data_IF_064429649015
#
_entry.id   IF_064429649015
#
_cell.length_a   1.000
_cell.length_b   1.000
_cell.length_c   1.000
_cell.angle_alpha   90.00
_cell.angle_beta   90.00
_cell.angle_gamma   90.00
#
_symmetry.space_group_name_H-M   'P 1'
#
loop_
_entity.id
_entity.type
_entity.pdbx_description
1 polymer ?
#
# COMPACT_ATOMS: atom_id res chain seq x y z
N UNK A 1 -16.70 -9.17 7.67
CA UNK A 1 -15.94 -9.20 6.83
C UNK A 1 -15.03 -7.68 7.62
N UNK A 2 -14.01 -7.81 7.51
CA UNK A 2 -12.97 -6.45 7.78
C UNK A 2 -12.23 -6.25 6.70
N UNK A 3 -12.26 -4.78 6.61
CA UNK A 3 -10.93 -4.19 5.94
C UNK A 3 -9.63 -3.72 6.29
N UNK A 4 -8.36 -4.18 5.24
CA UNK A 4 -7.20 -4.22 6.34
C UNK A 4 -6.75 -3.65 4.80
N UNK A 5 -5.88 -2.76 5.55
CA UNK A 5 -4.61 -1.51 4.76
C UNK A 5 -2.87 -2.56 4.82
N UNK A 6 -2.97 -2.97 3.67
CA UNK A 6 -1.71 -2.92 3.37
C UNK A 6 -0.40 -2.28 2.64
N UNK A 7 0.19 -1.77 3.49
CA UNK A 7 1.09 -0.94 2.91
C UNK A 7 2.82 -1.08 3.28
N UNK A 8 3.16 -0.16 1.99
CA UNK A 8 5.01 0.03 2.45
C UNK A 8 4.96 1.40 2.09
N UNK A 9 6.83 1.56 2.89
CA UNK A 9 7.20 2.93 2.85
C UNK A 9 7.13 2.92 1.53
N UNK A 10 7.74 4.44 0.81
CA UNK A 10 8.57 4.69 0.15
C UNK A 10 10.28 4.75 0.41
N UNK A 11 10.80 3.95 -0.81
CA UNK A 11 12.22 4.16 0.04
C UNK A 11 12.10 2.38 -0.16
N UNK A 12 11.06 1.81 0.51
CA UNK A 12 11.35 0.03 0.61
C UNK A 12 12.04 -0.71 -0.14
N UNK A 13 10.97 -0.61 -1.31
CA UNK A 13 11.39 -1.14 -2.55
C UNK A 13 12.58 -1.07 -3.25
N UNK A 14 13.93 -1.41 -2.75
CA UNK A 14 15.32 -1.93 -3.28
C UNK A 14 15.63 -2.94 -4.34
N UNK A 15 15.86 -2.36 -5.72
CA UNK A 15 15.81 -3.53 -6.80
C UNK A 15 16.70 -2.79 -7.66
N UNK A 16 18.01 -3.77 -8.65
CA UNK A 16 18.06 -3.26 -9.96
C UNK A 16 16.68 -3.06 -10.52
N UNK A 17 16.76 -1.65 -11.41
CA UNK A 17 16.31 -1.13 -12.37
C UNK A 17 15.69 -1.94 -13.27
N UNK A 18 16.69 -2.80 -13.53
CA UNK A 18 16.46 -3.68 -14.75
C UNK A 18 15.10 -4.79 -14.15
N UNK A 19 15.06 -4.84 -12.96
CA UNK A 19 14.07 -6.00 -12.51
C UNK A 19 13.00 -5.05 -12.24
N UNK A 20 12.62 -3.97 -12.45
CA UNK A 20 11.28 -3.63 -12.06
C UNK A 20 9.90 -4.21 -13.08
N UNK A 21 10.44 -4.39 -14.52
CA UNK A 21 9.14 -5.02 -15.09
C UNK A 21 8.67 -6.72 -14.22
N UNK A 22 9.63 -7.20 -13.90
CA UNK A 22 9.54 -8.38 -13.18
C UNK A 22 8.67 -8.26 -11.83
N UNK A 23 8.47 -7.17 -11.12
CA UNK A 23 8.30 -7.15 -9.80
C UNK A 23 7.01 -5.99 -9.97
N UNK A 24 6.69 -5.07 -11.03
CA UNK A 24 5.40 -5.02 -11.28
C UNK A 24 4.35 -6.22 -11.77
N UNK A 25 5.14 -6.70 -12.69
CA UNK A 25 4.71 -8.31 -13.41
C UNK A 25 4.57 -9.44 -12.00
N UNK A 26 5.05 -9.26 -11.14
CA UNK A 26 4.43 -10.27 -9.97
C UNK A 26 4.02 -9.27 -8.45
N UNK A 27 3.43 -8.34 -8.56
CA UNK A 27 2.46 -7.40 -8.32
C UNK A 27 1.24 -7.28 -8.59
N UNK A 28 1.35 -7.34 -9.53
CA UNK A 28 0.32 -7.08 -10.46
C UNK A 28 -0.43 -8.94 -10.83
N UNK A 29 0.29 -9.58 -10.28
CA UNK A 29 -0.25 -11.08 -10.19
C UNK A 29 -0.95 -11.82 -8.96
N UNK A 30 -0.43 -10.85 -7.89
CA UNK A 30 -1.02 -11.05 -6.31
C UNK A 30 -2.51 -10.34 -6.76
N UNK A 31 -2.53 -9.22 -7.36
CA UNK A 31 -3.65 -8.45 -7.12
C UNK A 31 -4.58 -9.36 -8.25
N UNK A 32 -4.15 -9.66 -9.26
CA UNK A 32 -5.17 -10.47 -9.81
C UNK A 32 -5.93 -11.48 -9.25
N UNK A 33 -4.96 -12.72 -8.57
CA UNK A 33 -5.43 -13.20 -7.56
C UNK A 33 -6.32 -13.07 -6.49
N UNK A 34 -6.53 -11.47 -6.13
CA UNK A 34 -6.56 -11.38 -4.87
C UNK A 34 -8.22 -10.68 -5.49
N UNK A 35 -8.23 -10.55 -6.78
CA UNK A 35 -9.50 -10.21 -7.40
C UNK A 35 -10.39 -11.41 -7.75
N UNK A 36 -9.67 -12.45 -8.03
CA UNK A 36 -10.23 -13.71 -8.15
C UNK A 36 -10.74 -14.77 -7.07
N UNK A 37 -10.28 -14.25 -5.84
CA UNK A 37 -10.61 -14.90 -4.68
C UNK A 37 -11.92 -13.52 -4.43
N UNK A 38 -12.27 -12.80 -4.50
CA UNK A 38 -13.46 -11.66 -4.15
C UNK A 38 -12.43 -10.83 -2.92
N UNK A 39 -11.75 -10.61 -2.49
CA UNK A 39 -11.19 -9.63 -1.60
C UNK A 39 -10.17 -8.30 -2.10
N UNK A 40 -10.19 -8.44 -3.07
CA UNK A 40 -9.53 -6.80 -3.31
C UNK A 40 -10.66 -6.38 -3.27
N UNK A 41 -10.16 -4.90 -3.16
CA UNK A 41 -10.51 -3.64 -2.67
C UNK A 41 -10.33 -2.61 -3.70
N UNK A 42 -9.65 -1.94 -3.39
CA UNK A 42 -8.26 -0.92 -3.91
C UNK A 42 -7.49 -1.08 -3.90
N UNK A 43 -6.41 -0.43 -4.15
CA UNK A 43 -5.15 -0.12 -4.09
C UNK A 43 -4.05 0.08 -5.34
N UNK A 44 -2.86 0.54 -5.10
CA UNK A 44 -1.60 1.22 -5.63
C UNK A 44 -0.58 1.47 -5.28
N UNK A 45 0.27 2.46 -6.36
CA UNK A 45 1.21 2.92 -5.88
C UNK A 45 1.15 4.80 -5.79
N UNK A 46 1.54 5.40 -4.94
CA UNK A 46 1.92 6.56 -5.01
C UNK A 46 2.77 7.28 -5.80
N UNK A 47 2.85 8.50 -6.06
CA UNK A 47 4.01 9.41 -6.64
C UNK A 47 4.91 9.77 -5.37
N UNK A 48 5.74 10.34 -6.04
CA UNK A 48 6.99 10.45 -4.73
C UNK A 48 6.78 11.30 -3.97
N UNK A 49 6.87 11.24 -2.31
CA UNK A 49 6.34 12.50 -1.76
C UNK A 49 7.01 13.51 -1.20
N UNK A 50 7.92 14.26 -2.17
CA UNK A 50 8.25 15.37 -2.28
C UNK A 50 7.31 16.08 -3.41
N UNK A 51 6.44 15.27 -4.11
CA UNK A 51 5.78 16.04 -4.95
C UNK A 51 3.82 16.37 -4.22
N UNK A 52 3.86 15.81 -2.48
CA UNK A 52 2.80 15.72 -1.94
C UNK A 52 2.33 17.75 -1.73
N UNK A 53 0.68 17.70 -1.30
CA UNK A 53 0.75 18.82 -0.80
C UNK A 53 0.06 18.81 0.39
N UNK A 54 0.22 20.03 1.24
CA UNK A 54 -0.77 20.08 2.48
C UNK A 54 -1.98 20.99 2.35
N UNK A 55 -3.06 20.52 2.78
CA UNK A 55 -4.19 21.84 3.10
C UNK A 55 -4.28 21.83 4.68
N UNK A 56 -4.40 23.13 5.41
CA UNK A 56 -5.08 23.14 6.42
C UNK A 56 -6.24 23.63 6.58
N UNK A 57 -6.63 23.35 7.71
CA UNK A 57 -8.20 23.89 8.47
C UNK A 57 -8.72 24.58 7.75
N UNK A 58 -8.15 25.99 7.51
CA UNK A 58 -8.32 27.38 6.65
C UNK A 58 -8.49 26.62 5.66
N UNK A 59 -8.05 26.02 4.63
CA UNK A 59 -8.30 25.53 3.23
C UNK A 59 -7.03 26.21 2.64
N UNK A 60 -6.18 26.73 3.63
CA UNK A 60 -4.83 27.22 2.98
C UNK A 60 -3.97 25.77 2.62
N UNK A 61 -3.38 25.73 0.75
CA UNK A 61 -2.71 24.89 0.51
C UNK A 61 -1.22 25.28 0.60
N UNK A 62 -0.53 24.23 0.90
CA UNK A 62 1.15 24.15 0.94
C UNK A 62 1.54 23.02 0.26
N UNK A 63 3.08 23.15 -0.24
CA UNK A 63 3.87 22.17 -0.66
C UNK A 63 4.07 21.28 0.83
N UNK A 64 3.92 20.22 0.65
CA UNK A 64 4.37 19.06 1.60
C UNK A 64 5.73 18.23 1.00
N UNK A 65 5.80 17.48 1.84
CA UNK A 65 4.63 16.50 2.53
C UNK A 65 5.09 17.57 4.25
N UNK A 66 4.27 16.88 5.09
CA UNK A 66 4.10 17.31 6.40
C UNK A 66 5.67 17.33 6.94
N UNK A 67 5.58 18.61 7.60
CA UNK A 67 6.95 18.68 8.44
C UNK A 67 7.27 17.29 9.62
N UNK A 68 8.68 17.21 9.75
CA UNK A 68 8.77 16.33 10.74
C UNK A 68 8.58 14.85 10.33
N UNK A 69 7.45 14.65 9.47
CA UNK A 69 7.40 13.43 9.13
C UNK A 69 8.76 12.90 8.20
N UNK A 70 9.25 11.26 8.68
CA UNK A 70 10.39 10.72 8.04
C UNK A 70 9.78 9.39 7.31
N UNK A 71 9.08 8.86 7.13
CA UNK A 71 8.25 8.15 6.62
C UNK A 71 7.09 8.64 5.82
N UNK A 72 6.82 8.33 4.46
CA UNK A 72 5.87 8.24 3.52
C UNK A 72 5.31 7.18 2.79
N UNK A 73 3.64 7.10 2.94
CA UNK A 73 3.50 5.39 2.19
C UNK A 73 3.88 5.44 0.72
N UNK A 74 4.33 4.60 0.27
CA UNK A 74 4.39 4.31 -1.25
C UNK A 74 4.12 3.30 -2.11
N UNK A 75 2.99 2.79 -1.16
CA UNK A 75 2.01 2.15 -2.10
C UNK A 75 1.38 1.16 -1.11
N UNK A 76 -0.54 0.86 -1.42
CA UNK A 76 -1.03 -0.34 -0.68
C UNK A 76 -1.84 -0.97 -1.44
N UNK A 77 -2.87 -1.68 -0.45
CA UNK A 77 -3.56 -2.26 -1.41
C UNK A 77 -4.71 -2.24 0.05
N UNK A 78 -5.70 -2.61 0.11
CA UNK A 78 -7.17 -3.04 0.43
C UNK A 78 -7.77 -4.12 0.09
N UNK A 79 -7.77 -5.13 1.30
CA UNK A 79 -8.19 -6.21 0.93
C UNK A 79 -9.58 -6.26 2.37
N UNK A 80 -10.72 -7.30 1.88
CA UNK A 80 -11.66 -7.51 2.72
C UNK A 80 -11.88 -8.73 2.65
N UNK A 81 -11.66 -9.21 3.78
CA UNK A 81 -11.91 -10.73 4.21
C UNK A 81 -11.56 -10.80 5.66
N UNK A 82 -12.68 -12.17 6.06
CA UNK A 82 -12.98 -12.86 7.66
C UNK A 82 -12.25 -12.59 8.65
N UNK A 83 -11.23 -12.50 8.60
CA UNK A 83 -9.53 -12.80 9.51
C UNK A 83 -8.50 -11.92 8.93
N UNK A 84 -7.93 -11.48 9.94
CA UNK A 84 -6.48 -10.84 10.13
C UNK A 84 -5.58 -12.22 9.79
N UNK A 85 -5.60 -12.98 10.34
CA UNK A 85 -4.86 -14.14 9.42
C UNK A 85 -4.77 -13.92 8.06
N UNK A 86 -5.91 -14.01 7.37
CA UNK A 86 -5.95 -14.16 5.64
C UNK A 86 -5.38 -12.90 5.43
N UNK A 87 -5.70 -11.93 6.25
CA UNK A 87 -5.23 -10.46 5.91
C UNK A 87 -3.39 -10.63 5.64
N UNK A 88 -2.99 -10.80 6.57
CA UNK A 88 -1.58 -11.16 6.90
C UNK A 88 -0.97 -12.39 5.68
N UNK A 89 -2.06 -13.29 5.14
CA UNK A 89 -1.73 -13.87 4.43
C UNK A 89 -0.99 -12.99 3.00
N UNK A 90 -1.97 -12.84 2.27
CA UNK A 90 -2.32 -11.54 1.57
C UNK A 90 -0.83 -10.64 2.15
N UNK A 91 -0.85 -9.73 2.92
CA UNK A 91 0.26 -9.47 2.94
C UNK A 91 1.53 -9.91 2.72
N UNK A 92 1.64 -10.91 3.19
CA UNK A 92 2.93 -12.15 2.83
C UNK A 92 3.52 -12.17 1.50
N UNK A 93 2.11 -12.38 0.55
CA UNK A 93 2.17 -12.10 -1.19
C UNK A 93 2.81 -11.28 -1.67
N UNK A 94 1.61 -9.87 -0.92
CA UNK A 94 2.89 -9.03 -1.45
C UNK A 94 4.07 -8.13 -1.01
N UNK A 95 4.42 -8.89 0.11
CA UNK A 95 5.66 -8.40 0.27
C UNK A 95 7.10 -9.26 0.11
N UNK A 96 6.46 -10.48 -0.61
CA UNK A 96 7.65 -11.44 -1.50
C UNK A 96 7.39 -10.73 -3.15
N UNK A 97 6.11 -10.44 -3.51
CA UNK A 97 5.95 -9.51 -4.95
C UNK A 97 6.87 -8.38 -4.90
N UNK A 98 6.19 -7.46 -3.96
CA UNK A 98 7.34 -6.03 -3.85
C UNK A 98 8.56 -5.94 -3.38
N UNK A 99 8.95 -7.18 -2.82
CA UNK A 99 10.53 -7.37 -2.24
C UNK A 99 10.85 -6.40 -1.18
N UNK A 100 9.92 -5.89 -0.61
CA UNK A 100 9.62 -5.20 0.72
C UNK A 100 8.44 -5.53 1.65
N UNK A 101 9.13 -5.31 3.18
CA UNK A 101 8.25 -5.82 4.15
C UNK A 101 6.94 -4.74 3.99
N UNK A 102 5.78 -5.69 4.19
CA UNK A 102 4.39 -4.82 4.40
C UNK A 102 3.44 -4.71 5.99
N UNK A 103 3.14 -3.41 5.86
CA UNK A 103 2.11 -2.97 7.65
C UNK A 103 0.98 -3.22 7.05
N UNK A 104 0.40 -3.87 8.32
CA UNK A 104 -1.05 -4.37 7.95
C UNK A 104 -1.91 -3.55 9.51
N UNK A 105 -2.50 -3.28 8.84
CA UNK A 105 -3.33 -2.54 9.58
C UNK A 105 -5.49 -2.23 9.16
N UNK A 106 -5.86 -3.17 10.05
CA UNK A 106 -7.62 -3.01 10.35
C UNK A 106 -7.99 -1.65 9.91
N UNK A 107 -8.88 -1.62 9.30
CA UNK A 107 -9.86 -0.27 9.05
C UNK A 107 -10.69 -0.09 10.22
N UNK A 108 -11.09 1.20 10.76
CA UNK A 108 -12.26 1.48 12.08
C UNK A 108 -13.49 0.70 11.07
N UNK A 109 -14.45 -0.17 11.61
CA UNK A 109 -15.86 -0.65 11.38
C UNK A 109 -16.59 0.79 10.78
N UNK A 110 -17.30 0.51 9.57
CA UNK A 110 -18.57 1.96 9.74
C UNK A 110 -19.72 1.90 10.53
N UNK A 111 -19.49 2.88 11.04
CA UNK A 111 -20.82 3.24 12.07
C UNK A 111 -21.95 3.01 11.43
#
# INVERSE_FOLDING_TARGET
>A
MTRYLISFDEGDMVFPEEDLPGVARAANAVVDEAKAAGVWVFGGGLTAANGASVVGTDATVSDGPFRGKQTFVGGFAVVEVPSREQALEWAAKFAVACRCAQEVRAFVPDA
#
